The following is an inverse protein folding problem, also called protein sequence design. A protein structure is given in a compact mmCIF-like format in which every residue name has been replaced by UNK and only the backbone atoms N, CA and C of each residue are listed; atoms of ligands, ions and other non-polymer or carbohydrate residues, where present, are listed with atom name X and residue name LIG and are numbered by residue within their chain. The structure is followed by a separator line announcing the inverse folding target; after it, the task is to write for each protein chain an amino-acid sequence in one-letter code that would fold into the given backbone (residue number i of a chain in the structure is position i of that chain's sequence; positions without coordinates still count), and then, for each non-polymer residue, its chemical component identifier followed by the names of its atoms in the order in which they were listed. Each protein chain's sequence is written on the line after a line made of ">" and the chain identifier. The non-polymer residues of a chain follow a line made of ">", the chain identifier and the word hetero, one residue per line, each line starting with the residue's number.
data_IF_522116920009
#
_entry.id   IF_522116920009
#
_cell.length_a   1.000
_cell.length_b   1.000
_cell.length_c   1.000
_cell.angle_alpha   90.00
_cell.angle_beta   90.00
_cell.angle_gamma   90.00
#
_symmetry.space_group_name_H-M   'P 1'
#
loop_
_entity.id
_entity.type
_entity.pdbx_description
1 polymer ?
#
# COMPACT_ATOMS: atom_id res chain seq x y z
N UNK A 1 7.06 -19.39 35.16
CA UNK A 1 7.19 -20.58 33.97
C UNK A 1 7.16 -19.07 32.82
N UNK A 2 8.23 -18.64 32.00
CA UNK A 2 8.09 -17.50 31.46
C UNK A 2 8.24 -17.73 29.81
N UNK A 3 6.72 -17.37 29.29
CA UNK A 3 6.32 -18.15 27.86
C UNK A 3 5.77 -16.57 27.54
N UNK A 4 6.65 -15.24 27.63
CA UNK A 4 6.39 -14.51 26.35
C UNK A 4 6.39 -14.65 25.13
N UNK A 5 5.35 -15.59 24.68
CA UNK A 5 5.23 -15.54 23.05
C UNK A 5 5.56 -14.53 22.07
N UNK A 6 6.66 -14.57 21.73
CA UNK A 6 6.95 -13.91 21.09
C UNK A 6 6.57 -13.57 19.86
N UNK A 7 5.57 -12.58 19.43
CA UNK A 7 4.68 -12.04 18.27
C UNK A 7 5.55 -12.56 17.02
N UNK A 8 5.33 -13.39 16.68
CA UNK A 8 5.38 -13.73 15.03
C UNK A 8 5.17 -12.61 14.49
N UNK A 9 6.16 -11.57 13.93
CA UNK A 9 5.81 -10.37 12.79
C UNK A 9 4.70 -11.08 12.01
N UNK A 10 3.59 -10.94 11.62
CA UNK A 10 2.66 -11.44 10.80
C UNK A 10 3.34 -11.84 8.98
N UNK A 11 3.27 -12.98 8.77
CA UNK A 11 3.50 -13.03 7.11
C UNK A 11 3.03 -12.22 6.38
N UNK A 12 3.78 -12.14 4.87
CA UNK A 12 3.17 -11.37 4.20
C UNK A 12 1.86 -11.42 4.09
N UNK A 13 1.03 -10.04 3.76
CA UNK A 13 -0.24 -10.48 3.06
C UNK A 13 -0.58 -11.47 2.33
N UNK A 14 -1.98 -12.27 2.72
CA UNK A 14 -1.96 -13.00 1.51
C UNK A 14 -3.87 -13.32 1.13
N UNK A 15 -4.52 -12.06 1.88
CA UNK A 15 -5.85 -12.05 1.48
C UNK A 15 -5.80 -10.30 1.61
N UNK A 16 -7.15 -10.33 0.87
CA UNK A 16 -7.47 -8.30 0.28
C UNK A 16 -7.43 -7.65 2.26
N UNK A 17 -8.08 -8.29 3.14
CA UNK A 17 -7.82 -7.80 4.21
C UNK A 17 -6.45 -7.54 5.19
N UNK A 18 -6.09 -8.18 5.06
CA UNK A 18 -4.33 -8.22 5.54
C UNK A 18 -3.78 -7.24 4.97
N UNK A 19 -3.83 -7.00 3.70
CA UNK A 19 -3.52 -6.44 2.67
C UNK A 19 -4.01 -4.83 3.44
N UNK A 20 -4.71 -4.90 3.15
CA UNK A 20 -5.78 -3.49 3.82
C UNK A 20 -4.95 -2.96 5.52
N UNK A 21 -5.26 -4.10 6.60
CA UNK A 21 -4.25 -3.85 7.76
C UNK A 21 -2.93 -3.34 7.05
N UNK A 22 -1.97 -3.90 6.57
CA UNK A 22 -0.71 -4.23 6.12
C UNK A 22 -0.42 -2.50 6.22
N UNK A 23 -1.50 -2.01 4.79
CA UNK A 23 -1.62 -0.47 4.38
C UNK A 23 -1.72 0.91 5.21
N UNK A 24 -2.56 -0.01 6.01
CA UNK A 24 -3.11 1.25 7.32
C UNK A 24 -1.88 1.37 8.09
N UNK A 25 -1.05 0.54 8.85
CA UNK A 25 -0.09 0.55 9.12
C UNK A 25 1.18 1.49 9.16
N UNK A 26 1.40 1.71 7.86
CA UNK A 26 2.34 2.47 7.14
C UNK A 26 2.43 3.19 6.36
N UNK A 27 0.63 3.76 6.27
CA UNK A 27 0.00 5.30 5.77
C UNK A 27 0.78 6.14 6.37
N UNK A 28 1.27 7.26 5.66
CA UNK A 28 1.71 8.51 6.11
C UNK A 28 1.41 9.00 6.68
N UNK A 29 1.45 10.11 7.35
CA UNK A 29 1.03 11.40 8.27
C UNK A 29 0.20 12.30 7.46
N UNK A 30 -0.84 13.22 7.54
CA UNK A 30 -1.11 13.95 6.86
C UNK A 30 -0.07 15.47 6.15
N UNK A 31 0.77 15.82 6.73
CA UNK A 31 1.49 16.38 6.77
C UNK A 31 2.91 15.79 6.52
N UNK A 32 2.77 14.73 5.57
CA UNK A 32 3.95 13.67 5.38
C UNK A 32 4.74 14.13 3.97
N UNK A 33 5.56 14.30 3.09
CA UNK A 33 6.14 14.87 2.36
C UNK A 33 5.54 14.33 1.13
N UNK A 34 5.55 15.14 -0.50
CA UNK A 34 4.49 14.30 -1.01
C UNK A 34 5.71 13.04 -1.99
N UNK A 35 6.92 12.86 -1.61
CA UNK A 35 7.23 11.77 -1.78
C UNK A 35 7.46 10.39 -1.08
N UNK A 36 6.85 10.90 0.30
CA UNK A 36 6.25 9.93 1.07
C UNK A 36 4.91 9.25 0.39
N UNK A 37 4.31 9.84 0.20
CA UNK A 37 2.80 9.56 -0.27
C UNK A 37 3.16 8.93 -1.56
N UNK A 38 3.33 9.21 -3.01
CA UNK A 38 3.86 8.64 -3.76
C UNK A 38 4.76 7.18 -3.44
N UNK A 39 5.79 6.98 -2.56
CA UNK A 39 6.07 5.49 -2.40
C UNK A 39 5.38 4.75 -1.65
N UNK A 40 4.30 5.43 -0.92
CA UNK A 40 3.35 4.48 -0.13
C UNK A 40 2.21 4.38 -1.38
N UNK A 41 1.73 5.18 -2.72
CA UNK A 41 1.08 4.53 -3.27
C UNK A 41 1.80 3.50 -4.23
N UNK A 42 2.79 3.64 -4.33
CA UNK A 42 3.62 2.63 -5.64
C UNK A 42 3.85 1.14 -4.80
N UNK A 43 3.77 1.36 -3.56
CA UNK A 43 3.88 0.11 -2.93
C UNK A 43 2.11 -0.61 -2.58
N UNK A 44 1.49 0.44 -2.18
CA UNK A 44 0.08 -0.59 -2.19
C UNK A 44 0.00 -0.61 -3.67
N UNK A 45 -0.19 -0.38 -4.42
CA UNK A 45 -0.41 -0.65 -6.35
C UNK A 45 0.19 -2.30 -6.41
N UNK A 46 1.69 -2.12 -5.96
CA UNK A 46 2.55 -3.80 -5.96
C UNK A 46 1.63 -4.68 -5.15
N UNK A 47 1.31 -4.35 -4.03
CA UNK A 47 0.75 -5.21 -2.85
C UNK A 47 -0.53 -5.86 -3.49
N UNK A 48 -1.52 -4.83 -3.71
CA UNK A 48 -2.67 -5.55 -4.45
C UNK A 48 -2.87 -6.16 -5.48
N UNK A 49 -1.35 -6.07 -6.09
CA UNK A 49 -1.19 -6.80 -7.49
C UNK A 49 -0.71 -8.22 -7.35
N UNK A 50 -0.31 -8.62 -6.06
CA UNK A 50 0.25 -9.25 -5.87
C UNK A 50 -1.43 -10.26 -5.02
N UNK A 51 -2.01 -9.68 -4.24
CA UNK A 51 -2.92 -10.01 -3.68
C UNK A 51 -3.96 -10.90 -4.43
N UNK A 52 -4.43 -9.81 -5.84
CA UNK A 52 -5.10 -10.23 -6.78
C UNK A 52 -4.84 -11.73 -7.89
N UNK A 53 -3.67 -12.16 -7.51
CA UNK A 53 -2.76 -13.78 -7.49
C UNK A 53 -3.14 -14.93 -6.67
N UNK A 54 -2.97 -14.15 -5.59
CA UNK A 54 -2.81 -15.08 -4.12
C UNK A 54 -4.71 -15.40 -4.00
N UNK A 55 -5.03 -14.07 -3.80
CA UNK A 55 -6.82 -14.27 -3.32
C UNK A 55 -7.69 -14.09 -3.95
N UNK A 56 -7.95 -15.12 -5.01
CA UNK A 56 -8.70 -15.22 -6.33
C UNK A 56 -10.33 -14.99 -6.01
N UNK A 57 -10.77 -15.04 -4.97
CA UNK A 57 -11.50 -14.34 -4.65
C UNK A 57 -12.26 -13.16 -4.20
N UNK A 58 -11.12 -12.44 -4.48
CA UNK A 58 -11.22 -11.21 -4.19
C UNK A 58 -10.41 -10.36 -5.54
N UNK A 59 -9.96 -11.50 -6.78
CA UNK A 59 -9.10 -10.36 -7.64
C UNK A 59 -9.58 -9.31 -8.15
N UNK A 60 -10.33 -8.90 -8.59
CA UNK A 60 -10.98 -7.92 -8.98
C UNK A 60 -10.88 -7.14 -8.05
N UNK A 61 -11.43 -6.76 -6.79
CA UNK A 61 -11.19 -6.16 -5.88
C UNK A 61 -9.94 -5.27 -5.47
N UNK A 62 -9.50 -6.56 -5.65
CA UNK A 62 -8.03 -6.05 -5.59
C UNK A 62 -7.49 -5.46 -6.56
N UNK A 63 -7.66 -5.90 -7.78
CA UNK A 63 -7.14 -5.03 -9.14
C UNK A 63 -8.20 -3.70 -9.33
N UNK A 64 -8.83 -3.44 -8.48
CA UNK A 64 -9.92 -1.82 -8.81
C UNK A 64 -9.36 -1.23 -7.60
N UNK A 65 -8.54 -1.68 -6.23
CA UNK A 65 -7.99 -0.92 -5.48
C UNK A 65 -5.98 -0.80 -5.97
N UNK A 66 -5.74 -1.48 -6.74
CA UNK A 66 -4.64 -0.94 -7.24
C UNK A 66 -4.72 0.12 -8.37
N UNK A 67 -5.51 -0.07 -9.44
CA UNK A 67 -5.97 1.21 -10.37
C UNK A 67 -6.15 2.25 -9.34
N UNK A 68 -6.94 2.19 -8.09
CA UNK A 68 -6.94 3.68 -7.11
C UNK A 68 -5.72 4.02 -7.10
N UNK A 69 -4.93 3.32 -6.41
CA UNK A 69 -3.64 3.24 -5.65
C UNK A 69 -2.37 4.12 -6.85
N UNK A 70 -2.79 3.44 -8.19
CA UNK A 70 -1.50 3.62 -9.48
C UNK A 70 -2.40 5.07 -9.60
N UNK A 71 -3.43 6.13 -9.88
CA UNK A 71 -3.96 7.00 -10.10
C UNK A 71 -3.20 7.99 -9.23
N UNK A 72 -3.29 7.66 -7.96
CA UNK A 72 -3.04 8.89 -7.07
C UNK A 72 -1.53 8.59 -7.11
N UNK A 73 -1.11 7.57 -7.22
CA UNK A 73 0.72 7.72 -7.35
C UNK A 73 1.38 8.45 -8.95
N UNK A 74 -0.23 8.69 -9.42
CA UNK A 74 0.58 9.59 -11.17
C UNK A 74 -0.27 11.02 -10.02
N UNK A 75 -1.17 11.17 -9.59
CA UNK A 75 -1.31 13.00 -9.18
C UNK A 75 -0.19 13.64 -8.59
N UNK A 76 0.57 12.48 -7.24
CA UNK A 76 1.32 12.94 -6.46
C UNK A 76 2.32 13.10 -7.56
N UNK A 77 2.83 12.41 -8.53
CA UNK A 77 3.87 12.59 -9.43
C UNK A 77 3.96 13.67 -10.41
N UNK A 78 2.55 14.12 -10.82
CA UNK A 78 2.13 15.44 -11.03
C UNK A 78 2.28 16.54 -10.76
N UNK A 79 2.05 16.82 -9.18
CA UNK A 79 2.33 18.03 -7.89
C UNK A 79 3.70 18.00 -7.64
N UNK A 80 4.77 17.04 -7.61
CA UNK A 80 6.02 17.42 -7.51
C UNK A 80 6.79 17.95 -8.95
N UNK A 81 6.37 17.90 -9.86
CA UNK A 81 7.03 18.18 -10.99
C UNK A 81 6.68 19.10 -11.25
N UNK A 82 5.37 20.20 -11.27
CA UNK A 82 4.48 21.17 -10.93
C UNK A 82 5.47 22.23 -9.45
N UNK A 83 5.76 21.67 -9.07
CA UNK A 83 6.45 22.49 -8.16
C UNK A 83 8.19 22.34 -8.07
N UNK A 84 8.50 21.37 -8.91
CA UNK A 84 10.59 21.63 -9.10
C UNK A 84 10.95 23.11 -9.98
N UNK A 85 11.29 24.01 -9.49
CA UNK A 85 12.00 24.87 -10.56
C UNK A 85 12.33 24.02 -11.55
N UNK A 86 12.66 24.27 -12.86
CA UNK A 86 13.32 23.98 -14.03
C UNK A 86 14.78 24.18 -13.93
#
# INVERSE_FOLDING_TARGET
>A
MTGTDKAASPGPPRTLTHAHEALVRIRPGGDASLAAWRSYYERSVALYQEIAEIDRGHHHEALYWAEREQDKANEVAARIHAGKPR
#
